data_IF_436594149938
#
_entry.id   IF_436594149938
#
_cell.length_a   1.000
_cell.length_b   1.000
_cell.length_c   1.000
_cell.angle_alpha   90.00
_cell.angle_beta   90.00
_cell.angle_gamma   90.00
#
_symmetry.space_group_name_H-M   'P 1'
#
loop_
_entity.id
_entity.type
_entity.pdbx_description
1 polymer ?
#
# COMPACT_ATOMS: atom_id res chain seq x y z
N UNK A 1 2.03 19.23 7.39
CA UNK A 1 2.39 18.86 5.94
C UNK A 1 4.33 19.05 6.63
N UNK A 2 5.27 18.46 6.41
CA UNK A 2 6.54 18.73 6.74
C UNK A 2 6.96 18.87 5.39
N UNK A 3 8.40 19.87 5.61
CA UNK A 3 9.03 19.71 4.17
C UNK A 3 10.23 20.54 4.71
N UNK A 4 11.36 19.61 3.68
CA UNK A 4 12.75 19.96 4.49
C UNK A 4 13.89 19.36 2.82
N UNK A 5 14.88 20.23 2.60
CA UNK A 5 16.05 19.84 1.77
C UNK A 5 16.90 19.95 2.31
N UNK A 6 17.03 20.10 3.90
CA UNK A 6 18.17 19.96 5.16
C UNK A 6 18.41 18.87 5.41
N UNK A 7 19.60 18.32 5.21
CA UNK A 7 20.35 17.02 5.84
C UNK A 7 20.16 17.06 7.40
N UNK A 8 19.66 16.11 8.00
CA UNK A 8 19.60 16.06 9.54
C UNK A 8 18.45 17.43 9.80
N UNK A 9 17.66 17.46 8.94
CA UNK A 9 16.38 18.37 9.53
C UNK A 9 15.38 17.56 10.48
N UNK A 10 15.25 17.99 11.95
CA UNK A 10 14.02 16.95 12.62
C UNK A 10 12.83 17.59 12.66
N UNK A 11 12.12 16.89 12.10
CA UNK A 11 10.30 17.58 12.51
C UNK A 11 9.48 16.96 13.15
N UNK A 12 8.76 17.29 13.92
CA UNK A 12 8.01 16.70 15.13
C UNK A 12 6.43 16.79 15.05
N UNK A 13 5.69 16.15 14.95
CA UNK A 13 3.85 16.01 15.64
C UNK A 13 3.37 15.91 16.09
N UNK A 14 2.65 17.29 16.75
CA UNK A 14 1.49 15.87 17.93
C UNK A 14 0.39 16.06 17.18
N UNK A 15 -0.75 14.84 17.08
CA UNK A 15 -2.07 14.85 16.50
C UNK A 15 -2.48 14.42 18.04
N UNK A 16 -3.37 15.37 18.38
CA UNK A 16 -4.05 15.37 19.95
C UNK A 16 -5.74 14.97 19.68
N UNK A 17 -6.60 14.27 20.34
CA UNK A 17 -7.55 14.00 20.33
C UNK A 17 -8.06 12.92 18.84
N UNK A 18 -7.57 12.17 18.47
CA UNK A 18 -7.14 11.45 17.51
C UNK A 18 -8.62 10.01 17.71
N UNK A 19 -9.04 10.00 19.21
CA UNK A 19 -10.34 9.33 19.44
C UNK A 19 -9.69 7.56 19.55
N UNK A 20 -8.16 7.48 19.34
CA UNK A 20 -7.59 6.25 19.94
C UNK A 20 -7.69 5.51 20.93
N UNK A 21 -8.26 4.18 21.44
CA UNK A 21 -7.93 3.89 22.26
C UNK A 21 -6.59 3.72 22.82
N UNK A 22 -6.04 4.20 24.03
CA UNK A 22 -4.94 4.05 24.68
C UNK A 22 -4.23 2.67 25.25
N UNK A 23 -5.36 1.54 25.05
CA UNK A 23 -4.74 0.32 26.10
C UNK A 23 -5.02 -0.09 24.69
N UNK A 24 -4.95 -0.13 23.60
CA UNK A 24 -4.83 -0.69 22.03
C UNK A 24 -3.39 -0.31 21.40
N UNK A 25 -3.10 -1.89 20.71
CA UNK A 25 -2.14 -1.49 19.94
C UNK A 25 -2.30 -1.27 18.52
N UNK A 26 -1.52 -0.01 17.70
CA UNK A 26 -2.06 0.29 16.14
C UNK A 26 -0.78 -0.32 15.04
N UNK A 27 -0.91 -0.72 14.12
CA UNK A 27 0.56 -0.36 13.46
C UNK A 27 0.23 1.09 12.38
N UNK A 28 1.50 1.67 12.53
CA UNK A 28 1.71 2.92 12.24
C UNK A 28 2.71 2.99 10.68
N UNK A 29 1.92 3.07 9.78
CA UNK A 29 2.51 3.63 8.08
C UNK A 29 2.42 5.25 8.08
N UNK A 30 3.38 5.48 7.86
CA UNK A 30 4.14 6.76 7.09
C UNK A 30 4.02 7.11 5.62
N UNK A 31 3.10 7.93 5.04
CA UNK A 31 2.87 8.27 4.10
C UNK A 31 3.26 9.66 2.93
N UNK A 32 3.79 9.48 1.87
CA UNK A 32 3.91 10.74 1.18
C UNK A 32 5.18 11.82 1.34
N UNK A 33 6.24 10.85 0.72
CA UNK A 33 7.76 11.04 1.16
C UNK A 33 8.62 10.90 0.02
N UNK A 34 8.78 11.58 -0.71
CA UNK A 34 10.21 11.81 -1.82
C UNK A 34 10.33 12.80 -2.36
N UNK A 35 11.54 13.28 -2.72
CA UNK A 35 12.18 12.87 -4.00
C UNK A 35 13.76 13.58 -3.94
N UNK A 36 14.79 12.48 -3.90
CA UNK A 36 16.29 13.16 -3.84
C UNK A 36 16.51 11.74 -5.36
N UNK A 37 16.99 12.76 -6.56
CA UNK A 37 17.22 12.62 -7.56
C UNK A 37 18.69 12.73 -7.76
N UNK A 38 19.33 11.60 -8.02
CA UNK A 38 20.87 11.47 -8.42
C UNK A 38 20.77 11.64 -9.67
N UNK A 39 20.82 12.70 -10.21
CA UNK A 39 20.91 13.48 -11.68
C UNK A 39 22.48 13.15 -12.56
N UNK A 40 22.73 12.34 -13.63
CA UNK A 40 23.86 11.87 -13.96
C UNK A 40 23.62 12.03 -15.35
N UNK A 41 24.64 12.78 -16.10
CA UNK A 41 24.54 13.55 -17.69
C UNK A 41 23.46 12.78 -18.42
N UNK A 42 23.28 11.09 -18.11
CA UNK A 42 22.43 9.99 -18.85
C UNK A 42 21.22 9.29 -18.10
N UNK A 43 21.10 9.23 -16.91
CA UNK A 43 20.24 8.63 -16.04
C UNK A 43 19.66 9.67 -14.78
N UNK A 44 18.57 9.76 -14.70
CA UNK A 44 17.81 9.97 -13.16
C UNK A 44 17.49 8.68 -12.70
N UNK A 45 18.68 8.33 -11.62
CA UNK A 45 18.35 7.49 -10.58
C UNK A 45 17.65 8.07 -9.00
N UNK A 46 16.31 6.93 -8.79
CA UNK A 46 15.94 7.69 -7.51
C UNK A 46 16.48 6.80 -6.56
N UNK A 47 16.88 8.31 -5.43
CA UNK A 47 17.78 7.74 -4.75
C UNK A 47 17.28 8.06 -3.12
N UNK A 48 16.16 6.96 -2.81
CA UNK A 48 14.99 7.49 -1.55
C UNK A 48 16.08 8.01 -0.42
N UNK A 49 15.34 9.08 0.34
CA UNK A 49 15.92 9.95 1.14
C UNK A 49 16.20 8.93 2.64
N UNK A 50 16.63 8.20 3.03
CA UNK A 50 16.53 7.65 4.36
C UNK A 50 16.12 8.22 5.82
N UNK A 51 15.17 7.65 6.31
CA UNK A 51 14.52 8.40 7.37
C UNK A 51 15.24 7.37 8.69
N UNK A 52 14.73 8.50 9.53
CA UNK A 52 14.94 8.78 11.04
C UNK A 52 14.16 8.56 12.01
N UNK A 53 13.16 7.89 12.20
CA UNK A 53 11.86 7.75 12.82
C UNK A 53 11.51 7.17 14.48
N UNK A 54 11.12 8.52 15.30
CA UNK A 54 11.19 8.21 16.41
C UNK A 54 9.87 8.14 16.95
N UNK A 55 9.23 7.78 17.66
CA UNK A 55 7.56 7.43 18.59
C UNK A 55 7.86 8.21 19.78
N UNK A 56 7.12 9.14 20.40
CA UNK A 56 6.77 9.37 21.64
C UNK A 56 6.41 8.42 22.78
N UNK A 57 7.07 7.78 23.40
CA UNK A 57 6.15 7.42 24.85
C UNK A 57 6.13 8.39 25.70
N UNK A 58 4.49 8.38 26.34
CA UNK A 58 3.85 9.17 27.23
C UNK A 58 3.93 8.83 28.32
N UNK A 59 4.29 7.21 29.15
CA UNK A 59 4.41 7.10 30.30
C UNK A 59 6.39 7.59 30.82
N UNK A 60 6.84 7.51 29.89
CA UNK A 60 8.73 7.83 30.28
C UNK A 60 8.82 8.97 29.69
N UNK A 61 7.89 9.68 29.20
CA UNK A 61 8.14 11.62 28.71
C UNK A 61 9.55 11.65 27.79
N UNK A 62 9.35 10.22 27.23
CA UNK A 62 10.95 10.29 26.06
C UNK A 62 10.63 9.73 25.01
N UNK A 63 11.57 9.92 23.81
CA UNK A 63 11.56 9.14 22.37
C UNK A 63 11.92 7.59 22.51
N UNK A 64 10.92 6.77 21.88
CA UNK A 64 11.37 5.38 21.95
C UNK A 64 12.31 4.91 20.54
N UNK A 65 13.32 4.27 20.86
CA UNK A 65 14.11 3.95 18.96
C UNK A 65 13.38 3.14 18.48
N UNK A 66 13.11 3.82 17.14
CA UNK A 66 12.57 3.11 16.08
C UNK A 66 13.60 1.65 16.01
N UNK A 67 12.34 0.49 15.73
CA UNK A 67 12.20 -0.72 15.20
C UNK A 67 13.87 -1.51 14.42
N UNK A 68 13.59 0.02 13.50
CA UNK A 68 14.96 -0.26 12.33
C UNK A 68 16.09 0.97 12.62
N UNK A 69 17.17 0.74 12.94
CA UNK A 69 18.15 1.98 12.76
C UNK A 69 17.76 3.07 11.45
N UNK A 70 17.62 2.52 10.41
CA UNK A 70 16.44 3.58 9.01
C UNK A 70 15.83 2.95 8.28
N UNK A 71 15.00 4.01 7.68
CA UNK A 71 13.74 3.34 6.68
C UNK A 71 14.28 4.10 5.74
N UNK A 72 13.77 3.17 4.43
CA UNK A 72 13.80 3.87 3.11
C UNK A 72 12.46 3.72 2.61
N UNK A 73 11.54 4.45 1.77
CA UNK A 73 10.44 4.16 1.10
C UNK A 73 10.76 2.95 -0.30
N UNK A 74 9.16 2.26 0.38
CA UNK A 74 9.19 1.38 -1.30
C UNK A 74 8.73 1.85 -2.31
N UNK A 75 8.31 1.11 -3.44
CA UNK A 75 7.84 1.80 -4.69
C UNK A 75 6.19 2.56 -4.33
N UNK A 76 5.76 2.24 -3.50
CA UNK A 76 4.60 2.95 -2.78
C UNK A 76 4.71 3.77 -2.02
N UNK A 77 5.74 5.00 -1.70
CA UNK A 77 5.64 5.94 -0.92
C UNK A 77 5.28 5.63 0.02
N UNK A 78 5.75 4.50 0.55
CA UNK A 78 5.41 4.54 2.65
C UNK A 78 6.20 3.57 3.33
N UNK A 79 6.15 3.89 4.44
CA UNK A 79 7.21 3.57 5.49
C UNK A 79 6.25 2.53 6.31
N UNK A 80 6.10 1.64 6.78
CA UNK A 80 5.89 0.72 7.92
C UNK A 80 6.87 1.24 8.81
N UNK A 81 6.39 1.67 9.88
CA UNK A 81 7.38 1.70 11.22
C UNK A 81 6.99 0.32 12.01
N UNK A 82 5.76 0.03 12.31
CA UNK A 82 6.18 -1.03 12.87
C UNK A 82 4.47 -0.79 13.97
N UNK A 83 4.12 -1.49 15.47
CA UNK A 83 3.39 -1.15 15.80
C UNK A 83 3.50 -0.32 17.09
N UNK A 84 2.52 0.48 17.04
CA UNK A 84 2.81 1.86 18.33
C UNK A 84 1.86 0.73 19.58
N UNK A 85 2.48 0.78 20.71
CA UNK A 85 1.70 0.12 21.61
C UNK A 85 1.49 1.13 22.52
N UNK A 86 0.28 0.54 23.62
CA UNK A 86 -0.45 1.75 24.89
C UNK A 86 0.92 2.51 25.47
N UNK A 87 1.93 2.00 25.45
CA UNK A 87 2.74 3.49 26.02
C UNK A 87 2.84 4.62 25.28
N UNK A 88 2.57 4.47 23.87
CA UNK A 88 3.15 5.38 22.66
C UNK A 88 1.67 6.02 22.35
N UNK A 89 0.36 5.88 22.99
CA UNK A 89 -0.69 6.52 22.80
C UNK A 89 -1.16 7.03 24.42
N UNK A 90 -1.31 8.93 24.37
CA UNK A 90 -1.67 9.55 25.45
C UNK A 90 -3.13 9.86 25.41
N UNK A 91 -3.26 10.34 26.72
CA UNK A 91 -4.97 11.16 26.86
C UNK A 91 -5.70 11.53 25.84
N UNK A 92 -6.55 10.69 25.58
CA UNK A 92 -7.48 10.85 24.23
C UNK A 92 -7.22 10.60 22.59
N UNK A 93 -6.08 9.54 22.93
CA UNK A 93 -5.18 8.64 21.56
C UNK A 93 -4.33 10.09 21.12
N UNK A 94 -3.66 10.40 21.85
CA UNK A 94 -2.87 11.45 21.59
C UNK A 94 -1.47 10.82 21.39
N UNK A 95 -0.90 11.11 19.97
CA UNK A 95 0.44 10.52 18.90
C UNK A 95 1.46 11.68 18.92
N UNK A 96 2.30 11.41 19.04
CA UNK A 96 3.64 12.30 18.32
C UNK A 96 4.68 11.11 18.07
N UNK A 97 4.87 12.32 17.17
CA UNK A 97 6.07 10.98 16.20
C UNK A 97 7.48 12.28 15.67
N UNK A 98 8.26 11.91 15.86
CA UNK A 98 9.86 12.71 15.22
C UNK A 98 9.97 12.06 13.91
N UNK A 99 10.61 12.77 13.24
CA UNK A 99 10.96 12.07 11.37
C UNK A 99 12.44 12.85 11.89
N UNK A 100 13.33 12.28 11.38
CA UNK A 100 14.80 13.02 11.40
C UNK A 100 15.29 12.76 9.45
N UNK A 101 15.38 13.26 8.63
CA UNK A 101 15.90 12.99 7.08
C UNK A 101 17.32 13.10 6.58
N UNK A 102 18.18 11.83 6.40
CA UNK A 102 18.86 11.89 5.70
C UNK A 102 19.33 11.60 3.97
N UNK A 103 20.45 11.94 4.02
CA UNK A 103 20.91 11.54 2.10
C UNK A 103 20.00 12.19 1.47
N UNK A 104 19.86 13.87 1.86
CA UNK A 104 18.86 14.43 1.38
C UNK A 104 19.66 15.61 0.45
N UNK A 105 21.02 15.88 0.53
CA UNK A 105 22.14 16.83 0.00
C UNK A 105 23.04 16.15 0.17
N UNK A 106 23.29 15.49 -0.76
CA UNK A 106 25.12 15.30 -1.06
C UNK A 106 25.57 16.09 -2.72
N UNK A 107 27.03 15.77 -2.86
CA UNK A 107 27.70 16.40 -4.45
C UNK A 107 26.64 15.91 -5.19
N UNK A 108 26.17 14.53 -5.92
CA UNK A 108 25.58 14.04 -6.98
C UNK A 108 23.97 13.87 -6.79
N UNK A 109 23.37 14.09 -5.33
CA UNK A 109 22.10 14.42 -5.23
C UNK A 109 21.68 15.58 -4.79
N UNK A 110 20.32 15.80 -5.02
CA UNK A 110 19.18 16.98 -4.09
C UNK A 110 18.08 16.91 -4.50
N UNK A 111 17.75 17.21 -3.06
CA UNK A 111 16.75 16.09 -2.51
C UNK A 111 15.29 16.58 -1.46
N UNK A 112 14.37 16.13 -1.31
CA UNK A 112 13.73 17.16 -0.41
C UNK A 112 12.62 15.87 0.35
N UNK A 113 12.33 15.57 1.44
CA UNK A 113 11.51 14.80 2.08
C UNK A 113 10.28 15.76 2.67
N UNK A 114 8.94 15.57 2.55
CA UNK A 114 8.20 15.86 3.40
C UNK A 114 7.20 14.57 3.69
N UNK A 115 6.29 15.17 4.66
CA UNK A 115 5.71 13.92 5.29
C UNK A 115 4.06 14.48 4.94
N UNK A 116 2.82 13.88 4.43
CA UNK A 116 1.70 13.82 4.37
C UNK A 116 0.83 13.49 5.32
N UNK A 117 0.88 12.25 5.80
CA UNK A 117 -0.17 11.96 6.84
C UNK A 117 1.01 10.35 7.31
N UNK A 118 -0.05 10.24 8.45
CA UNK A 118 0.34 8.75 9.15
C UNK A 118 -1.14 7.77 9.27
N UNK A 119 -0.78 7.21 8.84
CA UNK A 119 -2.16 6.16 9.05
C UNK A 119 -1.70 5.19 10.20
N UNK A 120 -2.52 5.32 11.41
CA UNK A 120 -2.81 4.44 12.46
C UNK A 120 -4.23 3.31 12.46
N UNK A 121 -3.64 2.41 12.66
CA UNK A 121 -4.74 1.07 12.20
C UNK A 121 -4.58 -0.13 13.28
N UNK A 122 -5.73 -0.11 14.31
CA UNK A 122 -5.57 -1.63 15.26
C UNK A 122 -5.24 -3.09 14.79
N UNK A 123 -5.66 -3.04 13.09
CA UNK A 123 -5.27 -4.16 12.64
C UNK A 123 -4.48 -3.80 11.01
N UNK A 124 -3.48 -4.58 10.82
CA UNK A 124 -2.59 -4.36 9.51
C UNK A 124 -3.48 -3.95 8.42
N UNK A 125 -2.75 -2.92 7.84
CA UNK A 125 -3.79 -1.84 6.70
C UNK A 125 -4.26 -3.07 5.47
N UNK A 126 -5.60 -3.32 5.68
CA UNK A 126 -5.50 -4.24 4.32
C UNK A 126 -6.48 -3.75 3.15
N UNK A 127 -5.01 -3.76 2.13
CA UNK A 127 -5.40 -3.56 0.75
C UNK A 127 -5.97 -2.27 0.05
N UNK A 128 -5.49 -1.48 -0.82
CA UNK A 128 -5.64 -1.05 -1.52
C UNK A 128 -6.80 -1.73 -2.65
N UNK A 129 -7.93 -1.24 -3.00
CA UNK A 129 -8.62 -1.10 -3.75
C UNK A 129 -7.91 -1.16 -4.99
N UNK A 130 -7.46 -2.64 -6.23
CA UNK A 130 -7.07 -2.77 -7.28
C UNK A 130 -8.07 -2.55 -8.53
N UNK A 131 -7.84 -1.33 -9.08
CA UNK A 131 -9.11 -0.74 -9.58
C UNK A 131 -9.17 -1.84 -10.89
N UNK A 132 -7.93 -2.29 -11.32
CA UNK A 132 -7.85 -3.07 -12.31
C UNK A 132 -8.52 -4.55 -12.23
N UNK A 133 -8.83 -4.95 -10.97
CA UNK A 133 -9.38 -6.19 -10.68
C UNK A 133 -10.89 -6.04 -10.39
N UNK A 134 -10.89 -4.93 -9.43
CA UNK A 134 -12.29 -4.31 -8.48
C UNK A 134 -13.32 -4.73 -9.61
N UNK A 135 -14.71 -4.98 -8.93
CA UNK A 135 -16.19 -5.00 -9.74
C UNK A 135 -16.21 -3.36 -9.65
N UNK A 136 -16.94 -2.64 -10.45
CA UNK A 136 -17.81 -1.56 -10.64
C UNK A 136 -18.18 -1.43 -9.05
N UNK A 137 -19.45 -2.02 -8.31
CA UNK A 137 -19.47 -2.18 -7.45
C UNK A 137 -18.39 -1.88 -6.10
N UNK A 138 -17.64 -2.21 -6.26
CA UNK A 138 -16.14 -2.16 -4.99
C UNK A 138 -16.16 -0.54 -5.40
N UNK A 139 -15.64 -0.77 -6.59
CA UNK A 139 -14.85 0.90 -6.84
C UNK A 139 -16.24 2.17 -6.30
N UNK A 140 -17.87 1.41 -6.69
CA UNK A 140 -18.83 2.66 -6.32
C UNK A 140 -18.30 3.12 -4.94
N UNK A 141 -17.95 2.28 -3.79
CA UNK A 141 -18.01 2.65 -2.45
C UNK A 141 -16.70 3.35 -2.21
N UNK A 142 -15.98 3.59 -2.95
CA UNK A 142 -15.28 5.02 -2.94
C UNK A 142 -15.98 6.27 -2.99
N UNK A 143 -14.98 6.89 -1.85
CA UNK A 143 -15.84 8.66 -1.16
C UNK A 143 -16.10 9.08 -2.19
N UNK A 144 -17.37 9.54 -2.79
CA UNK A 144 -17.44 10.36 -4.04
C UNK A 144 -17.70 10.22 -5.18
N UNK A 145 -17.66 8.50 -5.28
CA UNK A 145 -17.30 7.77 -6.42
C UNK A 145 -18.66 7.92 -6.57
N UNK A 146 -19.71 8.04 -7.74
CA UNK A 146 -20.76 7.79 -7.99
C UNK A 146 -20.87 6.52 -9.14
N UNK A 147 -22.19 5.86 -8.84
CA UNK A 147 -22.46 4.26 -10.11
C UNK A 147 -21.79 4.67 -11.55
N UNK A 148 -21.90 5.89 -11.90
CA UNK A 148 -21.83 5.85 -13.54
C UNK A 148 -19.97 6.15 -13.61
N UNK A 149 -19.44 6.54 -12.71
CA UNK A 149 -17.53 6.41 -12.44
C UNK A 149 -17.41 5.40 -12.15
N UNK A 150 -18.18 4.66 -11.25
CA UNK A 150 -17.45 3.47 -10.95
C UNK A 150 -17.46 2.50 -12.23
N UNK A 151 -18.97 2.80 -13.19
CA UNK A 151 -18.81 1.96 -14.21
C UNK A 151 -17.81 2.54 -15.15
N UNK A 152 -17.24 3.61 -15.21
CA UNK A 152 -15.95 4.20 -16.11
C UNK A 152 -14.99 3.56 -16.10
N UNK A 153 -14.46 3.41 -14.29
CA UNK A 153 -13.33 2.69 -14.10
C UNK A 153 -13.54 1.66 -14.25
N UNK A 154 -13.91 0.83 -13.71
CA UNK A 154 -14.24 -0.39 -14.55
C UNK A 154 -14.03 -0.97 -15.78
N UNK A 155 -14.48 -0.32 -16.64
CA UNK A 155 -14.58 -0.16 -18.01
C UNK A 155 -13.41 0.21 -18.90
N UNK A 156 -12.79 1.36 -18.13
CA UNK A 156 -11.43 2.02 -18.73
C UNK A 156 -12.07 2.75 -19.55
N UNK A 157 -13.55 3.23 -19.37
CA UNK A 157 -13.90 4.65 -20.67
C UNK A 157 -12.94 6.01 -20.40
N UNK A 158 -12.16 6.41 -21.14
CA UNK A 158 -11.77 7.41 -20.98
C UNK A 158 -12.72 8.73 -21.62
N UNK A 159 -12.35 10.19 -21.70
CA UNK A 159 -13.12 10.95 -21.91
C UNK A 159 -12.73 11.21 -23.26
N UNK A 160 -12.34 10.86 -24.18
CA UNK A 160 -12.04 10.06 -25.60
C UNK A 160 -13.06 9.15 -25.79
N UNK A 161 -13.42 7.92 -25.26
CA UNK A 161 -14.22 6.91 -25.35
C UNK A 161 -13.30 5.56 -25.36
N UNK A 162 -11.79 6.32 -25.36
CA UNK A 162 -10.80 5.03 -25.60
C UNK A 162 -10.84 3.85 -24.66
N UNK A 163 -10.64 3.21 -24.67
CA UNK A 163 -10.49 2.15 -23.49
C UNK A 163 -8.80 2.18 -23.19
N UNK A 164 -9.06 2.23 -21.96
CA UNK A 164 -7.71 2.95 -21.31
C UNK A 164 -7.12 1.57 -20.04
N UNK A 165 -8.15 0.82 -20.01
CA UNK A 165 -7.95 -0.63 -19.28
C UNK A 165 -6.77 -1.37 -19.79
N UNK A 166 -5.85 -2.13 -19.37
CA UNK A 166 -5.56 -1.70 -17.62
C UNK A 166 -4.43 -0.40 -17.60
N UNK A 167 -4.98 0.19 -16.24
CA UNK A 167 -4.14 0.94 -15.76
C UNK A 167 -2.78 0.31 -15.31
N UNK A 168 -1.46 1.32 -15.81
CA UNK A 168 -0.30 1.14 -15.63
C UNK A 168 0.25 1.69 -14.25
N UNK A 169 -0.56 2.84 -13.67
CA UNK A 169 -0.63 3.70 -12.89
C UNK A 169 -1.51 4.24 -12.17
N UNK A 170 -1.75 4.64 -10.98
CA UNK A 170 -2.90 5.77 -10.35
C UNK A 170 -3.41 6.80 -10.96
N UNK A 171 -2.90 7.42 -11.60
CA UNK A 171 -2.67 8.42 -12.22
C UNK A 171 -3.49 8.52 -13.84
N UNK A 172 -3.65 7.18 -14.12
CA UNK A 172 -4.31 7.28 -15.86
C UNK A 172 -5.77 6.81 -15.64
N UNK A 173 -6.29 6.77 -14.02
CA UNK A 173 -7.84 7.68 -13.67
C UNK A 173 -8.14 8.91 -13.94
N UNK A 174 -6.96 9.88 -14.16
CA UNK A 174 -7.61 10.98 -14.46
C UNK A 174 -8.19 11.50 -15.75
N UNK A 175 -7.80 10.44 -16.54
CA UNK A 175 -8.30 10.29 -18.20
C UNK A 175 -9.54 9.21 -18.46
N UNK A 176 -9.99 8.82 -17.14
CA UNK A 176 -10.93 8.21 -17.11
C UNK A 176 -12.37 9.21 -16.92
N UNK A 177 -13.03 9.39 -17.93
CA UNK A 177 -14.75 9.71 -18.37
C UNK A 177 -15.51 10.12 -17.22
N UNK A 178 -15.35 11.41 -16.35
CA UNK A 178 -16.19 11.86 -15.12
C UNK A 178 -15.15 12.19 -13.73
N UNK A 179 -13.83 11.40 -14.08
CA UNK A 179 -12.80 12.00 -12.73
C UNK A 179 -12.47 12.88 -13.04
N UNK A 180 -12.41 13.63 -11.86
CA UNK A 180 -11.38 15.21 -11.30
C UNK A 180 -10.57 14.94 -10.69
N UNK A 181 -9.27 15.86 -10.77
CA UNK A 181 -8.48 16.16 -9.63
C UNK A 181 -8.78 15.93 -8.22
N UNK A 182 -9.77 16.89 -8.32
CA UNK A 182 -9.98 16.70 -6.67
C UNK A 182 -11.16 15.46 -6.12
N UNK A 183 -11.35 14.69 -6.73
CA UNK A 183 -12.48 13.52 -6.55
C UNK A 183 -10.76 12.48 -6.40
N UNK A 184 -9.67 12.84 -7.56
CA UNK A 184 -8.54 11.60 -7.91
C UNK A 184 -7.88 11.81 -6.37
N UNK A 185 -7.71 12.58 -5.82
CA UNK A 185 -6.83 13.10 -4.58
C UNK A 185 -7.77 12.57 -3.33
N UNK A 186 -9.38 12.64 -3.21
CA UNK A 186 -10.13 11.81 -2.32
C UNK A 186 -10.21 10.31 -2.62
N UNK A 187 -9.57 9.72 -3.51
CA UNK A 187 -9.56 8.58 -3.55
C UNK A 187 -8.56 7.82 -3.39
N UNK A 188 -7.07 8.57 -4.04
CA UNK A 188 -5.74 7.93 -4.11
C UNK A 188 -5.44 6.68 -3.23
N UNK A 189 -5.54 7.22 -1.92
CA UNK A 189 -5.23 6.34 -0.57
C UNK A 189 -5.85 5.58 -0.41
N UNK A 190 -6.81 4.83 -1.33
CA UNK A 190 -7.79 3.44 -0.73
C UNK A 190 -7.47 2.78 -2.55
N UNK A 191 -6.99 3.38 -3.51
CA UNK A 191 -6.99 2.34 -4.58
C UNK A 191 -5.50 2.25 -4.78
N UNK A 192 -5.51 1.08 -6.05
CA UNK A 192 -3.87 0.76 -6.40
C UNK A 192 -3.96 0.19 -7.86
N UNK A 193 -3.16 -0.16 -8.76
CA UNK A 193 -3.59 -1.07 -9.88
C UNK A 193 -2.71 -2.38 -10.02
N UNK A 194 -1.78 -2.58 -8.95
CA UNK A 194 -0.95 -3.73 -8.67
C UNK A 194 -1.06 -4.22 -7.45
N UNK A 195 -1.37 -5.73 -7.44
CA UNK A 195 -1.57 -6.88 -6.47
C UNK A 195 -0.47 -7.37 -6.31
N UNK A 196 -0.06 -7.46 -4.97
CA UNK A 196 1.43 -8.90 -4.61
C UNK A 196 0.24 -9.97 -3.78
N UNK A 197 -0.78 -9.66 -3.34
CA UNK A 197 -1.44 -10.61 -2.90
C UNK A 197 -2.26 -11.78 -4.05
N UNK A 198 -2.00 -12.77 -3.95
CA UNK A 198 -3.07 -13.54 -4.44
C UNK A 198 -4.04 -14.75 -3.62
N UNK A 199 -5.03 -15.09 -4.36
CA UNK A 199 -6.02 -16.06 -4.47
C UNK A 199 -5.57 -17.29 -4.82
N UNK A 200 -4.75 -18.62 -4.54
CA UNK A 200 -4.80 -19.44 -5.66
C UNK A 200 -5.52 -20.81 -5.51
N UNK A 201 -6.47 -21.13 -6.17
CA UNK A 201 -7.43 -22.11 -6.57
C UNK A 201 -7.18 -23.15 -7.16
N UNK A 202 -7.07 -24.60 -6.07
CA UNK A 202 -6.21 -26.08 -7.23
C UNK A 202 -7.23 -26.78 -6.95
N UNK A 203 -7.79 -27.24 -8.03
CA UNK A 203 -8.54 -28.24 -8.04
C UNK A 203 -8.12 -29.98 -8.84
N UNK A 204 -7.42 -30.50 -7.71
CA UNK A 204 -7.35 -32.13 -8.63
C UNK A 204 -8.63 -32.84 -8.68
N UNK A 205 -8.45 -33.39 -9.70
CA UNK A 205 -9.53 -34.71 -10.47
C UNK A 205 -8.55 -35.56 -10.61
N UNK A 206 -9.38 -37.03 -10.11
CA UNK A 206 -9.18 -38.45 -10.76
C UNK A 206 -10.36 -38.59 -12.10
N UNK A 207 -9.93 -38.50 -13.01
CA UNK A 207 -11.39 -39.31 -14.09
C UNK A 207 -10.86 -41.04 -14.29
N UNK A 208 -12.29 -41.80 -14.30
CA UNK A 208 -12.28 -42.88 -14.41
C UNK A 208 -11.43 -43.66 -16.10
N UNK A 209 -11.47 -42.43 -16.82
CA UNK A 209 -10.77 -42.96 -17.99
C UNK A 209 -10.24 -41.49 -18.52
N UNK A 210 -8.73 -41.51 -18.90
CA UNK A 210 -8.19 -40.40 -19.36
C UNK A 210 -9.25 -39.67 -20.63
N UNK A 211 -9.49 -38.25 -20.13
CA UNK A 211 -10.66 -37.25 -21.11
C UNK A 211 -9.39 -37.00 -22.08
N UNK A 212 -10.25 -37.38 -23.35
CA UNK A 212 -9.96 -37.48 -24.57
C UNK A 212 -10.25 -36.23 -25.37
N UNK A 213 -11.11 -35.31 -24.40
CA UNK A 213 -11.66 -34.01 -24.55
C UNK A 213 -11.49 -32.97 -23.72
N UNK A 214 -11.93 -31.38 -23.53
CA UNK A 214 -11.36 -30.86 -22.64
C UNK A 214 -12.71 -30.66 -21.73
N UNK A 215 -14.03 -30.88 -21.67
CA UNK A 215 -15.55 -30.77 -21.57
C UNK A 215 -15.64 -32.11 -21.10
N UNK A 216 -15.32 -32.60 -19.58
CA UNK A 216 -15.62 -33.67 -18.85
C UNK A 216 -16.51 -33.59 -18.08
N UNK A 217 -17.47 -34.64 -18.33
CA UNK A 217 -18.75 -34.92 -17.70
C UNK A 217 -18.75 -35.15 -16.05
N UNK A 218 -19.23 -34.75 -15.40
CA UNK A 218 -19.08 -34.93 -13.54
C UNK A 218 -18.75 -35.77 -13.35
N UNK A 219 -20.15 -37.25 -13.99
CA UNK A 219 -19.61 -38.48 -13.87
C UNK A 219 -18.78 -39.02 -13.80
N UNK A 220 -17.79 -38.73 -14.82
CA UNK A 220 -16.60 -39.35 -15.10
C UNK A 220 -15.57 -39.15 -13.92
N UNK A 221 -15.98 -38.40 -12.92
CA UNK A 221 -14.77 -38.02 -11.55
C UNK A 221 -15.14 -39.05 -10.72
N UNK A 222 -13.89 -39.51 -10.12
CA UNK A 222 -13.99 -40.40 -9.19
C UNK A 222 -14.00 -39.60 -8.18
N UNK A 223 -12.63 -39.02 -8.14
CA UNK A 223 -12.34 -38.13 -6.42
C UNK A 223 -12.20 -36.78 -7.45
N UNK A 224 -12.26 -35.39 -6.29
CA UNK A 224 -11.85 -34.13 -6.26
C UNK A 224 -11.24 -33.93 -4.92
N UNK A 225 -10.38 -33.02 -5.09
CA UNK A 225 -9.50 -32.44 -3.80
C UNK A 225 -9.79 -30.87 -4.58
N UNK A 226 -10.32 -29.92 -3.45
CA UNK A 226 -9.79 -28.65 -3.68
C UNK A 226 -9.45 -28.12 -2.53
N UNK A 227 -8.15 -27.31 -2.66
CA UNK A 227 -7.08 -26.48 -1.98
C UNK A 227 -7.14 -25.22 -2.11
N UNK A 228 -7.21 -23.95 -1.31
CA UNK A 228 -7.40 -23.05 -1.79
C UNK A 228 -6.20 -22.17 -0.81
N UNK A 229 -4.85 -21.67 -1.57
CA UNK A 229 -3.93 -20.66 -1.02
C UNK A 229 -4.22 -19.32 -0.96
N UNK A 230 -4.01 -18.88 0.01
CA UNK A 230 -3.50 -16.88 -0.42
C UNK A 230 -2.19 -17.19 -0.10
N UNK A 231 -1.46 -16.60 -1.09
CA UNK A 231 0.03 -16.56 -1.45
C UNK A 231 0.42 -14.72 -1.37
N UNK A 232 1.28 -14.39 -1.01
CA UNK A 232 2.01 -13.02 -0.98
C UNK A 232 3.36 -13.04 -2.07
N UNK A 233 3.62 -11.92 -2.59
CA UNK A 233 4.76 -11.60 -3.56
C UNK A 233 5.38 -10.64 -2.71
N UNK A 234 6.78 -11.10 -1.61
CA UNK A 234 7.53 -9.78 -0.97
C UNK A 234 8.86 -9.80 -1.97
N UNK A 235 9.70 -8.83 -1.56
CA UNK A 235 11.08 -8.58 -2.43
C UNK A 235 11.61 -9.31 -1.29
N UNK A 236 12.35 -10.15 -1.96
CA UNK A 236 14.12 -11.28 -0.95
C UNK A 236 15.15 -10.09 -1.32
N UNK A 237 15.20 -9.51 -2.54
CA UNK A 237 16.21 -8.61 -2.84
C UNK A 237 15.92 -7.96 -3.96
N UNK A 238 17.37 -6.56 -4.20
CA UNK A 238 16.71 -5.14 -5.33
C UNK A 238 16.16 -6.67 -6.40
N UNK A 239 16.53 -7.23 -6.94
CA UNK A 239 15.43 -7.93 -8.07
C UNK A 239 15.18 -9.60 -8.10
N UNK A 240 15.16 -10.11 -6.54
CA UNK A 240 14.67 -11.06 -6.46
C UNK A 240 13.36 -11.06 -5.61
N UNK A 241 12.65 -12.11 -6.28
CA UNK A 241 10.74 -11.79 -5.32
C UNK A 241 10.53 -13.36 -4.90
N UNK A 242 9.79 -13.22 -3.63
CA UNK A 242 9.23 -14.85 -3.16
C UNK A 242 8.32 -14.58 -3.48
N UNK A 243 7.56 -16.11 -3.61
CA UNK A 243 6.38 -16.06 -3.25
C UNK A 243 6.18 -16.88 -2.07
N UNK A 244 5.24 -16.03 -0.98
CA UNK A 244 5.14 -16.68 0.70
C UNK A 244 4.00 -17.17 0.48
N UNK A 245 3.36 -18.22 1.57
CA UNK A 245 1.46 -19.07 1.38
C UNK A 245 1.79 -18.18 2.83
N UNK A 246 0.40 -17.56 2.83
CA UNK A 246 0.17 -16.69 4.08
C UNK A 246 -0.62 -17.79 4.81
N UNK A 247 -1.52 -18.18 4.34
CA UNK A 247 -3.06 -18.97 4.41
C UNK A 247 -3.15 -20.31 3.42
N UNK A 248 -3.96 -21.15 3.81
CA UNK A 248 -4.31 -22.33 3.51
C UNK A 248 -5.66 -22.29 4.04
N UNK A 249 -6.55 -22.28 2.92
CA UNK A 249 -8.02 -22.50 3.40
C UNK A 249 -8.57 -23.83 2.56
N UNK A 250 -8.85 -24.59 3.57
CA UNK A 250 -9.56 -26.01 3.12
C UNK A 250 -10.87 -25.57 3.10
N UNK A 251 -10.97 -26.33 1.69
CA UNK A 251 -12.67 -26.31 1.78
C UNK A 251 -13.01 -27.46 1.99
N UNK A 252 -14.06 -27.87 2.92
CA UNK A 252 -14.61 -29.19 3.34
C UNK A 252 -15.64 -28.81 2.33
#
# INVERSE_FOLDING_TARGET
MYYTKKENSEGRWEWQNTGLDSEESYDLYLFGLNDSIMTTEFLEENHNAQLNIKVWNFEKKDWDVSPKKRYKYDKNDSIYFGKLKPENIGDKGAVKLSIITHNLADDECSGTAWLDYILLTPIEFQGKINVNTATERVIAVLPGVDKKLAENIAKGISKDKKKIRPYQNTYDLLDVKGMTPELMCRIANYITVRTDTYRINITAEIFKTSPETKEISPENIIARDCSTFVVERKPKSENEWIIEQRETISLN
#
